data_IF_230211913826
#
_entry.id   IF_230211913826
#
_cell.length_a   1.000
_cell.length_b   1.000
_cell.length_c   1.000
_cell.angle_alpha   90.00
_cell.angle_beta   90.00
_cell.angle_gamma   90.00
#
_symmetry.space_group_name_H-M   'P 1'
#
loop_
_entity.id
_entity.type
_entity.pdbx_description
1 polymer ?
#
# COMPACT_ATOMS: atom_id res chain seq x y z
N UNK A 1 -22.71 0.85 1.49
CA UNK A 1 -21.17 1.80 1.97
C UNK A 1 -20.24 0.93 1.44
N UNK A 2 -19.56 1.73 0.72
CA UNK A 2 -17.99 0.67 -0.25
C UNK A 2 -17.31 1.62 -0.81
N UNK A 3 -15.60 1.46 -0.81
CA UNK A 3 -14.61 1.86 -1.04
C UNK A 3 -15.33 2.42 -2.28
N UNK A 4 -14.59 3.62 -2.42
CA UNK A 4 -15.20 4.35 -3.76
C UNK A 4 -13.51 5.13 -3.76
N UNK A 5 -13.51 5.14 -5.35
CA UNK A 5 -12.26 5.72 -6.09
C UNK A 5 -12.66 7.26 -5.95
N UNK A 6 -11.31 7.87 -6.05
CA UNK A 6 -11.65 9.45 -5.66
C UNK A 6 -10.77 10.43 -6.53
N UNK A 7 -10.37 11.31 -6.14
CA UNK A 7 -9.47 12.41 -6.77
C UNK A 7 -8.69 13.35 -5.75
N UNK A 8 -7.77 13.79 -5.95
CA UNK A 8 -7.08 14.74 -4.84
C UNK A 8 -7.97 15.96 -4.91
N UNK A 9 -8.49 16.31 -6.24
CA UNK A 9 -9.30 17.64 -5.99
C UNK A 9 -10.81 17.26 -5.57
N UNK A 10 -11.14 15.87 -5.36
CA UNK A 10 -12.49 15.58 -4.78
C UNK A 10 -12.03 15.31 -3.17
N UNK A 11 -11.18 15.11 -2.57
CA UNK A 11 -10.77 15.12 -1.62
C UNK A 11 -10.35 16.77 -0.63
N UNK A 12 -9.55 17.16 -1.47
CA UNK A 12 -9.86 18.79 -1.14
C UNK A 12 -11.11 19.79 -1.08
N UNK A 13 -11.86 19.27 -1.43
CA UNK A 13 -13.48 20.09 -2.02
C UNK A 13 -13.78 19.43 -0.70
N UNK A 14 -13.93 18.13 -0.22
CA UNK A 14 -14.03 17.78 1.01
C UNK A 14 -13.73 18.17 2.53
N UNK A 15 -12.12 18.24 2.34
CA UNK A 15 -11.46 18.96 3.55
C UNK A 15 -12.17 20.40 3.87
N UNK A 16 -12.44 20.75 2.75
CA UNK A 16 -12.78 22.81 3.44
C UNK A 16 -14.04 22.47 3.81
N UNK A 17 -14.70 21.41 4.00
CA UNK A 17 -16.49 21.38 4.52
C UNK A 17 -16.29 20.75 5.88
N UNK A 18 -15.06 19.94 6.09
CA UNK A 18 -14.72 19.33 7.08
C UNK A 18 -14.80 19.98 8.75
N UNK A 19 -15.19 19.72 10.03
CA UNK A 19 -14.59 20.14 10.69
C UNK A 19 -13.64 20.22 11.21
N UNK A 20 -12.96 18.58 11.34
CA UNK A 20 -11.52 18.25 11.91
C UNK A 20 -11.14 17.52 10.65
N UNK A 21 -10.18 17.92 10.29
CA UNK A 21 -9.06 17.03 9.28
C UNK A 21 -8.05 16.32 10.03
N UNK A 22 -7.83 15.52 10.16
CA UNK A 22 -6.88 14.30 11.09
C UNK A 22 -5.47 13.85 9.90
N UNK A 23 -4.20 13.60 10.20
CA UNK A 23 -3.12 13.03 9.26
C UNK A 23 -2.53 11.65 10.25
N UNK A 24 -2.91 10.57 9.73
CA UNK A 24 -2.62 9.41 10.46
C UNK A 24 -0.97 9.23 9.71
N UNK A 25 -0.16 9.08 10.20
CA UNK A 25 1.54 8.65 9.17
C UNK A 25 1.96 7.51 9.74
N UNK A 26 2.83 7.24 8.88
CA UNK A 26 4.03 5.34 9.53
C UNK A 26 4.95 6.19 9.86
N UNK A 27 5.77 6.32 10.88
CA UNK A 27 6.91 6.72 11.69
C UNK A 27 8.05 5.53 11.14
N UNK A 28 7.16 4.16 10.98
CA UNK A 28 8.24 3.07 10.88
C UNK A 28 8.77 3.47 9.53
N UNK A 29 8.51 4.29 8.76
CA UNK A 29 9.09 4.28 7.25
C UNK A 29 10.13 5.53 7.40
N UNK A 30 9.70 6.47 8.16
CA UNK A 30 10.52 7.74 8.53
C UNK A 30 10.87 8.19 10.15
N UNK A 31 12.12 7.70 10.72
CA UNK A 31 12.49 7.59 12.16
C UNK A 31 12.34 9.07 12.58
N UNK A 32 12.55 10.49 11.66
CA UNK A 32 12.56 11.81 12.01
C UNK A 32 11.12 12.38 11.72
N UNK A 33 10.07 12.03 11.74
CA UNK A 33 8.67 12.22 11.09
C UNK A 33 8.05 13.18 12.01
N UNK A 34 7.80 12.76 13.11
CA UNK A 34 8.20 14.14 14.57
C UNK A 34 8.84 15.56 14.08
N UNK A 35 9.58 15.32 13.77
CA UNK A 35 10.82 16.24 13.86
C UNK A 35 10.30 17.33 12.27
N UNK A 36 10.23 16.40 11.28
CA UNK A 36 9.68 16.85 10.22
C UNK A 36 8.23 17.52 10.06
N UNK A 37 7.16 16.87 10.60
CA UNK A 37 5.88 17.60 11.38
C UNK A 37 6.25 19.15 12.06
N UNK A 38 7.21 18.77 13.32
CA UNK A 38 7.01 20.02 14.24
C UNK A 38 7.65 21.08 13.15
N UNK A 39 8.68 21.38 12.16
CA UNK A 39 9.37 21.84 11.44
C UNK A 39 8.24 22.86 10.41
N UNK A 40 7.58 21.72 10.56
CA UNK A 40 6.37 22.66 9.15
C UNK A 40 5.14 23.53 9.99
N UNK A 41 4.90 22.47 11.35
CA UNK A 41 3.54 23.26 11.66
C UNK A 41 4.40 23.20 13.46
N UNK A 42 4.83 23.86 13.73
CA UNK A 42 5.53 23.86 15.62
C UNK A 42 4.28 23.83 16.64
N UNK A 43 2.92 24.10 16.33
CA UNK A 43 2.07 24.00 16.99
C UNK A 43 0.71 22.96 17.35
N UNK A 44 1.46 22.26 16.13
CA UNK A 44 0.42 20.99 15.66
C UNK A 44 0.03 20.25 16.76
N UNK A 45 -1.27 19.95 17.21
CA UNK A 45 -1.44 19.08 17.93
C UNK A 45 -1.02 17.87 16.81
N UNK A 46 -0.89 16.92 17.57
CA UNK A 46 0.35 15.32 17.73
C UNK A 46 0.34 14.91 18.64
N UNK A 47 -0.28 13.25 18.75
CA UNK A 47 -0.16 12.07 19.70
C UNK A 47 0.45 10.69 18.73
N UNK A 48 1.13 10.18 19.20
CA UNK A 48 1.67 8.64 19.45
C UNK A 48 0.43 7.71 19.12
N UNK A 49 0.24 7.21 18.52
CA UNK A 49 -1.33 5.83 18.47
C UNK A 49 -0.96 5.11 19.85
N UNK A 50 0.74 4.66 19.59
CA UNK A 50 1.37 3.46 20.52
C UNK A 50 1.69 4.12 21.93
N UNK A 51 1.33 5.59 22.68
CA UNK A 51 1.54 5.77 23.60
C UNK A 51 0.21 5.24 24.27
N UNK A 52 0.62 5.02 25.40
CA UNK A 52 -0.44 4.68 26.41
C UNK A 52 -1.45 3.26 26.17
N UNK A 53 -0.01 2.52 25.71
CA UNK A 53 -0.29 1.51 25.57
C UNK A 53 0.41 0.36 25.78
N UNK A 54 0.48 -1.06 25.55
CA UNK A 54 1.16 -2.22 25.39
C UNK A 54 2.57 -2.04 24.83
N UNK A 55 2.67 -1.23 23.97
CA UNK A 55 3.89 -0.73 23.14
C UNK A 55 4.55 1.07 23.25
N UNK A 56 4.16 1.27 24.31
CA UNK A 56 4.20 2.52 24.41
C UNK A 56 6.40 3.43 24.77
N UNK A 57 6.93 2.22 24.91
CA UNK A 57 8.46 2.18 24.93
C UNK A 57 9.18 2.14 23.67
N UNK A 58 8.16 1.68 22.50
CA UNK A 58 8.14 1.79 21.09
C UNK A 58 7.32 2.89 20.47
N UNK A 59 6.87 3.63 21.18
CA UNK A 59 5.77 4.35 20.44
C UNK A 59 6.32 5.23 19.04
N UNK A 60 7.18 5.58 18.58
CA UNK A 60 7.90 5.85 17.59
C UNK A 60 7.95 5.05 16.51
N UNK A 61 7.81 3.89 17.07
CA UNK A 61 7.42 3.13 15.57
C UNK A 61 6.09 2.37 15.09
N UNK A 62 5.16 3.31 15.90
CA UNK A 62 4.03 3.48 15.59
C UNK A 62 3.72 4.55 15.01
N UNK A 63 1.98 4.53 14.29
CA UNK A 63 1.54 5.55 13.35
C UNK A 63 1.56 7.21 14.44
N UNK A 64 1.87 8.28 13.96
CA UNK A 64 1.30 9.41 14.32
C UNK A 64 -0.04 10.08 13.77
N UNK A 65 -0.69 10.69 14.83
CA UNK A 65 -1.70 11.22 14.74
C UNK A 65 -1.72 12.67 14.76
N UNK A 66 -2.27 13.65 13.81
CA UNK A 66 -1.69 14.71 13.71
C UNK A 66 -2.88 15.31 13.47
N UNK A 67 -3.65 16.50 14.27
CA UNK A 67 -4.77 17.28 13.64
C UNK A 67 -4.57 18.73 13.02
N UNK A 68 -4.52 18.47 11.45
CA UNK A 68 -4.16 19.24 10.55
C UNK A 68 -5.23 20.33 10.14
N UNK A 69 -4.95 21.43 9.72
CA UNK A 69 -6.00 22.28 9.09
C UNK A 69 -5.67 22.53 7.42
N UNK A 70 -7.05 22.89 7.12
CA UNK A 70 -7.88 22.65 5.41
C UNK A 70 -6.73 23.91 5.15
N UNK A 71 -5.99 24.92 5.56
CA UNK A 71 -4.72 25.93 5.04
C UNK A 71 -3.66 25.27 5.55
N UNK A 72 -2.83 24.41 6.19
CA UNK A 72 -1.74 23.79 6.80
C UNK A 72 -0.95 23.35 6.12
N UNK A 73 0.57 24.02 6.08
CA UNK A 73 1.61 23.08 5.49
C UNK A 73 1.55 21.56 5.38
N UNK A 74 0.78 21.08 6.12
CA UNK A 74 0.85 19.40 6.52
C UNK A 74 0.06 18.77 5.25
N UNK A 75 -1.00 19.60 5.03
CA UNK A 75 -1.86 19.31 3.62
C UNK A 75 -1.40 19.42 2.55
N UNK A 76 -0.33 20.23 2.34
CA UNK A 76 -0.15 20.28 1.42
C UNK A 76 1.19 19.44 0.86
N UNK A 77 2.09 19.05 2.19
CA UNK A 77 3.41 17.89 2.40
C UNK A 77 2.68 17.09 2.08
N UNK A 78 1.55 16.31 2.59
CA UNK A 78 0.45 14.86 2.70
C UNK A 78 -0.28 14.95 1.12
N UNK A 79 -0.17 15.60 0.71
CA UNK A 79 -1.08 15.70 -1.10
C UNK A 79 0.71 15.70 -1.90
N UNK A 80 1.60 15.78 -1.53
CA UNK A 80 2.48 15.74 -2.92
C UNK A 80 3.89 14.68 -2.29
N UNK A 81 4.73 15.50 -1.71
CA UNK A 81 5.79 14.13 -1.32
C UNK A 81 5.54 12.87 -0.28
N UNK A 82 4.58 13.02 0.66
CA UNK A 82 4.22 11.72 1.62
C UNK A 82 3.25 11.15 1.18
N UNK A 83 2.64 11.31 0.12
CA UNK A 83 1.20 10.23 -0.32
C UNK A 83 2.13 9.34 -1.43
N UNK A 84 3.43 9.57 -1.89
CA UNK A 84 4.28 9.20 -2.90
C UNK A 84 5.41 7.84 -1.83
N UNK A 85 5.53 8.23 -0.75
CA UNK A 85 6.27 7.00 0.39
C UNK A 85 5.52 6.73 1.02
N UNK A 86 4.23 6.86 0.59
CA UNK A 86 3.25 5.58 1.74
C UNK A 86 3.36 6.14 3.19
N UNK A 87 3.25 7.32 3.26
CA UNK A 87 3.48 7.80 4.94
C UNK A 87 2.33 7.61 5.35
N UNK A 88 1.20 7.40 4.91
CA UNK A 88 -0.30 7.11 5.49
C UNK A 88 -1.42 7.57 4.72
N UNK A 89 -2.42 7.95 5.61
CA UNK A 89 -3.75 8.59 5.04
C UNK A 89 -4.83 9.80 5.60
N UNK A 90 -5.54 10.13 5.27
CA UNK A 90 -6.11 11.10 6.21
C UNK A 90 -7.30 10.95 6.74
N UNK A 91 -7.91 11.43 7.47
CA UNK A 91 -8.76 10.90 8.34
C UNK A 91 -9.88 12.63 8.53
N UNK A 92 -11.38 12.41 8.24
CA UNK A 92 -12.13 13.45 8.27
C UNK A 92 -13.19 12.77 9.55
N UNK A 93 -13.29 13.78 10.58
CA UNK A 93 -14.10 13.17 11.89
C UNK A 93 -15.44 14.79 12.19
N UNK A 94 -16.00 14.48 12.67
CA UNK A 94 -16.52 15.21 13.28
C UNK A 94 -16.54 15.32 15.45
N UNK A 95 -15.95 14.08 15.33
CA UNK A 95 -15.56 14.30 16.61
C UNK A 95 -13.60 14.36 17.23
N UNK A 96 -13.77 14.82 18.72
CA UNK A 96 -12.62 15.08 18.88
C UNK A 96 -11.50 14.66 18.90
N UNK A 97 -10.20 15.19 18.75
CA UNK A 97 -8.88 14.42 18.58
C UNK A 97 -8.99 13.07 18.76
N UNK A 98 -8.93 13.65 20.88
CA UNK A 98 -8.87 12.30 21.76
C UNK A 98 -9.65 11.13 21.38
N UNK A 99 -10.86 11.73 21.15
CA UNK A 99 -11.96 10.50 20.90
C UNK A 99 -11.58 9.72 19.51
N UNK A 100 -11.04 10.35 18.51
CA UNK A 100 -10.27 9.23 17.42
C UNK A 100 -9.24 8.48 17.94
N UNK A 101 -7.78 9.25 18.98
CA UNK A 101 -6.76 8.53 19.58
C UNK A 101 -7.11 7.98 19.64
N UNK A 102 -8.10 7.74 21.29
CA UNK A 102 -8.53 6.37 21.33
C UNK A 102 -9.10 5.34 20.71
N UNK A 103 -9.76 5.65 19.52
CA UNK A 103 -11.14 4.60 18.89
C UNK A 103 -9.46 3.63 17.85
N UNK A 104 -8.03 4.75 17.22
CA UNK A 104 -7.35 4.47 16.86
C UNK A 104 -6.23 3.88 17.59
N UNK A 105 -6.44 3.43 18.60
CA UNK A 105 -5.31 3.23 19.94
C UNK A 105 -6.67 1.23 20.55
N UNK A 106 -7.66 1.40 20.30
CA UNK A 106 -8.63 0.07 20.49
C UNK A 106 -8.42 -0.53 19.15
N UNK A 107 -8.43 -0.07 17.75
CA UNK A 107 -8.11 -1.11 16.79
C UNK A 107 -6.63 -1.48 16.47
N UNK A 108 -5.78 -1.36 17.00
CA UNK A 108 -4.40 -1.57 17.24
C UNK A 108 -4.17 -3.11 16.78
N UNK A 109 -5.48 -3.93 17.26
CA UNK A 109 -4.54 -5.36 16.84
C UNK A 109 -6.13 -5.88 16.18
N UNK A 110 -5.87 -6.78 15.52
CA UNK A 110 -7.04 -7.51 14.37
C UNK A 110 -7.25 -9.11 15.02
N UNK A 111 -8.50 -9.43 15.07
CA UNK A 111 -8.85 -11.18 15.92
C UNK A 111 -8.75 -11.73 14.72
N UNK A 112 -7.82 -13.18 14.29
CA UNK A 112 -7.86 -13.63 13.23
C UNK A 112 -8.99 -14.98 13.50
N UNK A 113 -9.06 -15.64 12.89
CA UNK A 113 -9.60 -16.82 12.89
C UNK A 113 -9.50 -18.23 13.58
N UNK A 114 -8.24 -18.16 13.71
CA UNK A 114 -7.23 -18.86 14.20
C UNK A 114 -7.20 -18.39 16.32
N UNK A 115 -7.77 -17.43 16.57
CA UNK A 115 -7.48 -16.74 17.66
C UNK A 115 -6.65 -16.20 18.16
N UNK A 116 -5.61 -15.68 17.24
CA UNK A 116 -4.39 -15.06 17.42
C UNK A 116 -5.22 -13.50 17.01
N UNK A 117 -4.12 -12.36 17.88
CA UNK A 117 -4.00 -11.14 18.03
C UNK A 117 -2.59 -10.07 17.42
N UNK A 118 -2.69 -10.28 15.95
CA UNK A 118 -1.75 -10.03 15.58
C UNK A 118 -1.87 -8.42 15.24
N UNK A 119 -0.59 -7.43 15.47
CA UNK A 119 -0.32 -5.95 15.30
C UNK A 119 -1.32 -5.54 14.01
N UNK A 120 -2.44 -4.87 13.93
CA UNK A 120 -2.96 -3.75 12.37
C UNK A 120 -2.05 -2.90 12.16
N UNK A 121 -1.83 -2.72 11.53
CA UNK A 121 -1.08 -1.46 11.05
C UNK A 121 -2.16 -0.77 10.12
N UNK A 122 -3.39 0.09 10.74
CA UNK A 122 -4.17 0.75 9.79
C UNK A 122 -4.09 1.46 9.17
N UNK A 123 -2.69 2.21 9.60
CA UNK A 123 -2.30 3.55 8.79
C UNK A 123 -1.37 2.91 7.49
N UNK A 124 -1.18 1.32 7.05
CA UNK A 124 -0.21 1.29 5.99
C UNK A 124 -1.17 1.51 4.66
N UNK A 125 -1.13 2.49 3.90
CA UNK A 125 -2.32 2.98 2.53
C UNK A 125 -2.01 1.35 2.00
N UNK A 126 -0.97 0.98 1.32
CA UNK A 126 -1.06 -0.27 0.73
C UNK A 126 -1.38 -1.73 1.09
N UNK A 127 -2.00 -1.84 1.78
CA UNK A 127 -3.04 -2.84 2.83
C UNK A 127 -4.40 -2.35 2.74
N UNK A 128 -4.59 -1.34 3.14
CA UNK A 128 -6.16 -0.86 3.70
C UNK A 128 -7.17 -0.97 2.26
N UNK A 129 -7.02 -1.24 1.32
CA UNK A 129 -8.22 -1.53 0.20
C UNK A 129 -8.24 -3.27 0.21
N UNK A 130 -7.44 -3.74 0.47
CA UNK A 130 -7.61 -4.78 0.59
C UNK A 130 -8.51 -5.59 2.23
N UNK A 131 -8.14 -4.63 3.04
CA UNK A 131 -8.79 -4.83 3.91
C UNK A 131 -10.15 -4.33 4.06
N UNK A 132 -10.89 -3.44 3.50
CA UNK A 132 -12.09 -2.99 3.64
C UNK A 132 -12.83 -3.75 2.42
N UNK A 133 -12.46 -3.99 1.57
CA UNK A 133 -13.11 -4.52 0.21
C UNK A 133 -14.20 -5.33 0.31
N UNK A 134 -14.02 -5.77 1.32
CA UNK A 134 -15.10 -7.43 1.42
C UNK A 134 -15.65 -6.90 2.87
N UNK A 135 -15.57 -6.15 3.52
CA UNK A 135 -16.17 -5.37 4.93
C UNK A 135 -17.37 -5.21 4.82
N UNK A 136 -18.30 -5.59 5.36
CA UNK A 136 -20.01 -5.31 5.48
C UNK A 136 -20.17 -4.26 6.29
N UNK A 137 -21.75 -3.88 5.97
CA UNK A 137 -21.56 -2.28 6.81
C UNK A 137 -21.29 -2.23 8.05
N UNK A 138 -21.66 -3.26 9.36
CA UNK A 138 -20.99 -3.66 10.54
C UNK A 138 -19.47 -3.47 10.66
N UNK A 139 -18.96 -4.03 10.11
CA UNK A 139 -17.46 -4.12 10.13
C UNK A 139 -16.77 -2.99 9.62
N UNK A 140 -17.57 -2.62 8.87
CA UNK A 140 -16.57 -0.82 8.39
C UNK A 140 -16.97 0.30 9.23
N UNK A 141 -17.94 -0.34 9.73
CA UNK A 141 -18.27 0.87 11.00
C UNK A 141 -17.88 1.01 12.15
N UNK A 142 -17.07 -0.31 12.56
CA UNK A 142 -16.55 -0.91 13.73
C UNK A 142 -15.01 -0.57 13.48
N UNK A 143 -14.63 -0.48 12.15
CA UNK A 143 -13.14 -0.24 11.84
C UNK A 143 -13.03 1.43 11.65
N UNK A 144 -14.22 2.15 11.64
CA UNK A 144 -13.85 3.72 11.36
C UNK A 144 -14.42 4.40 12.68
N UNK A 145 -15.06 3.50 13.23
CA UNK A 145 -15.38 4.82 14.83
C UNK A 145 -15.99 5.73 14.62
N UNK A 146 -15.50 6.63 15.20
CA UNK A 146 -15.49 8.12 15.24
C UNK A 146 -15.07 8.89 13.79
N UNK A 147 -14.46 7.95 12.93
CA UNK A 147 -14.06 8.41 11.65
C UNK A 147 -15.01 8.43 10.69
N UNK A 148 -15.81 9.68 10.27
CA UNK A 148 -16.38 10.11 9.13
C UNK A 148 -16.30 9.05 7.76
N UNK A 149 -14.67 9.72 7.34
CA UNK A 149 -14.18 9.31 6.08
C UNK A 149 -12.50 8.97 6.45
N UNK A 150 -12.27 8.50 5.43
CA UNK A 150 -10.88 7.82 5.62
C UNK A 150 -10.42 7.96 3.68
N UNK A 151 -9.28 8.70 3.44
CA UNK A 151 -8.77 8.68 2.25
C UNK A 151 -7.45 8.21 2.44
N UNK A 152 -6.99 7.66 1.51
CA UNK A 152 -5.38 7.28 1.30
C UNK A 152 -5.27 7.17 -0.13
N UNK A 153 -3.48 7.45 -0.28
CA UNK A 153 -3.13 6.92 -1.73
C UNK A 153 -2.60 5.77 -1.94
N UNK A 154 -2.72 4.82 -3.13
CA UNK A 154 -1.71 3.61 -3.74
C UNK A 154 -0.94 4.39 -4.70
N UNK A 155 0.15 4.84 -3.87
CA UNK A 155 1.06 4.86 -5.01
C UNK A 155 2.20 4.04 -5.45
N UNK A 156 2.36 3.98 -6.92
CA UNK A 156 2.51 2.80 -7.58
C UNK A 156 3.33 3.53 -8.72
N UNK A 157 4.99 3.43 -8.77
CA UNK A 157 5.70 3.79 -10.31
C UNK A 157 4.97 5.17 -10.76
N UNK A 158 5.13 6.37 -10.23
CA UNK A 158 4.86 7.20 -10.75
C UNK A 158 3.53 7.50 -10.96
N UNK A 159 2.50 6.89 -10.90
CA UNK A 159 1.00 7.11 -10.27
C UNK A 159 0.34 7.14 -9.13
N UNK A 160 -0.18 7.47 -8.36
CA UNK A 160 -1.36 7.59 -7.42
C UNK A 160 -2.74 7.53 -7.44
N UNK A 161 -2.55 6.14 -7.01
CA UNK A 161 -4.48 5.90 -7.35
C UNK A 161 -5.40 5.96 -5.12
N UNK A 162 -5.85 6.89 -5.79
CA UNK A 162 -6.81 7.13 -4.81
C UNK A 162 -8.19 6.92 -4.18
N UNK A 163 -8.24 6.20 -2.75
CA UNK A 163 -9.25 5.96 -2.57
C UNK A 163 -9.92 6.40 -1.08
N UNK A 164 -11.44 6.19 -1.09
CA UNK A 164 -11.68 6.70 -0.05
C UNK A 164 -13.38 5.81 0.52
N UNK A 165 -13.27 5.99 1.87
CA UNK A 165 -14.14 4.52 2.57
C UNK A 165 -15.24 6.03 3.76
N UNK A 166 -16.23 5.69 4.30
CA UNK A 166 -16.66 6.58 4.77
C UNK A 166 -18.39 6.04 5.21
N UNK A 167 -18.44 6.40 6.44
CA UNK A 167 -20.01 5.92 6.76
C UNK A 167 -21.22 6.54 6.31
N UNK A 168 -22.33 5.81 5.90
CA UNK A 168 -23.85 5.81 5.37
C UNK A 168 -23.91 6.96 6.05
N UNK A 169 -24.27 7.07 7.51
CA UNK A 169 -24.87 8.33 8.52
C UNK A 169 -23.66 8.55 9.04
N UNK A 170 -23.00 9.67 8.74
CA UNK A 170 -21.83 10.45 9.31
C UNK A 170 -22.42 10.73 10.83
N UNK A 171 -21.55 11.05 11.66
CA UNK A 171 -21.51 11.16 13.17
C UNK A 171 -21.83 10.68 14.34
N UNK A 172 -22.39 9.59 14.24
CA UNK A 172 -22.75 8.10 14.79
C UNK A 172 -21.37 7.38 15.28
N UNK A 173 -20.46 7.86 15.12
CA UNK A 173 -19.12 6.62 15.20
C UNK A 173 -18.71 6.57 16.59
N UNK A 174 -19.47 5.49 17.70
CA UNK A 174 -19.01 5.28 18.97
C UNK A 174 -17.13 4.60 18.36
N UNK A 175 -16.73 4.86 19.46
CA UNK A 175 -15.34 3.72 19.15
C UNK A 175 -15.91 2.30 19.92
N UNK A 176 -15.25 1.32 18.68
CA UNK A 176 -15.22 0.16 19.12
C UNK A 176 -15.16 -0.22 20.59
N UNK A 177 -15.78 -1.20 20.96
CA UNK A 177 -15.47 -1.85 22.15
C UNK A 177 -14.84 -2.99 22.01
N UNK A 178 -13.69 -3.33 21.19
CA UNK A 178 -12.66 -4.42 21.21
C UNK A 178 -11.93 -4.66 19.60
N UNK A 179 -11.20 -5.08 19.68
CA UNK A 179 -10.33 -5.64 18.21
C UNK A 179 -11.07 -6.16 17.05
N UNK A 180 -10.79 -5.32 15.94
CA UNK A 180 -11.35 -5.94 14.75
C UNK A 180 -10.94 -7.16 14.25
N UNK A 181 -12.25 -7.70 13.89
CA UNK A 181 -12.32 -9.16 13.68
C UNK A 181 -12.29 -9.62 12.05
N UNK A 182 -11.05 -10.54 11.70
CA UNK A 182 -10.95 -10.79 10.62
C UNK A 182 -11.11 -12.14 9.64
N UNK A 183 -12.24 -12.20 8.82
CA UNK A 183 -12.85 -13.37 8.26
C UNK A 183 -11.72 -13.93 7.69
N UNK A 184 -11.90 -15.26 7.42
CA UNK A 184 -10.90 -15.63 6.13
C UNK A 184 -11.10 -14.99 4.97
N UNK A 185 -12.28 -14.74 4.49
CA UNK A 185 -12.63 -13.67 3.23
C UNK A 185 -11.86 -12.73 3.49
N UNK A 186 -11.59 -11.74 4.49
CA UNK A 186 -11.09 -10.61 4.22
C UNK A 186 -9.28 -10.96 4.56
N UNK A 187 -8.76 -11.78 4.90
CA UNK A 187 -7.68 -12.46 4.77
C UNK A 187 -6.92 -12.77 3.34
N UNK A 188 -8.27 -13.48 2.46
CA UNK A 188 -8.24 -13.50 1.03
C UNK A 188 -7.80 -12.44 0.37
N UNK A 189 -8.68 -11.16 0.64
CA UNK A 189 -8.89 -10.14 0.10
C UNK A 189 -7.62 -9.24 0.46
N UNK A 190 -7.21 -9.19 1.16
CA UNK A 190 -5.69 -8.84 1.68
C UNK A 190 -4.40 -9.45 1.25
N UNK A 191 -4.76 -10.54 0.65
CA UNK A 191 -3.62 -11.39 -0.19
C UNK A 191 -3.53 -10.77 -1.63
N UNK A 192 -4.67 -11.01 -2.03
CA UNK A 192 -5.33 -10.60 -3.37
C UNK A 192 -4.43 -9.17 -3.74
N UNK A 193 -5.19 -8.18 -2.89
CA UNK A 193 -4.65 -6.73 -3.32
C UNK A 193 -3.49 -6.65 -3.06
N UNK A 194 -2.18 -7.23 -2.31
CA UNK A 194 -1.30 -7.73 -2.43
C UNK A 194 -0.62 -8.28 -3.23
N UNK A 195 -1.16 -8.94 -4.04
CA UNK A 195 -0.61 -9.60 -5.26
C UNK A 195 -1.00 -8.73 -6.73
N UNK A 196 -2.17 -8.02 -6.37
CA UNK A 196 -2.54 -7.09 -7.62
C UNK A 196 -1.55 -5.91 -7.36
N UNK A 197 -1.18 -5.26 -6.45
CA UNK A 197 -0.56 -3.84 -6.08
C UNK A 197 1.26 -4.12 -6.79
N UNK A 198 1.46 -5.24 -6.19
CA UNK A 198 2.97 -5.92 -7.06
C UNK A 198 3.04 -5.66 -8.17
N UNK A 199 1.56 -6.97 -8.60
CA UNK A 199 1.51 -7.09 -9.93
C UNK A 199 1.48 -5.33 -11.22
N UNK A 200 1.31 -4.68 -10.63
CA UNK A 200 0.69 -3.62 -11.18
C UNK A 200 2.59 -2.62 -10.99
N UNK A 201 2.71 -2.88 -10.14
CA UNK A 201 4.62 -2.42 -9.86
C UNK A 201 5.39 -2.88 -11.08
N UNK A 202 4.93 -4.07 -11.46
CA UNK A 202 5.35 -4.43 -12.67
C UNK A 202 5.23 -4.21 -13.80
N UNK A 203 3.73 -4.19 -14.07
CA UNK A 203 3.31 -3.22 -15.16
C UNK A 203 3.95 -2.21 -14.99
N UNK A 204 4.05 -1.07 -14.75
CA UNK A 204 4.32 0.19 -14.21
C UNK A 204 5.83 0.44 -15.20
N UNK A 205 6.81 -0.54 -14.00
CA UNK A 205 8.07 -0.51 -14.53
C UNK A 205 8.44 -1.04 -15.87
N UNK A 206 7.68 -1.84 -16.53
CA UNK A 206 7.98 -2.83 -17.62
C UNK A 206 7.60 -2.13 -18.47
N UNK A 207 6.33 -1.00 -18.35
CA UNK A 207 6.13 -0.29 -19.67
C UNK A 207 6.74 1.01 -19.52
N UNK A 208 7.02 1.50 -18.42
CA UNK A 208 8.92 2.72 -18.52
C UNK A 208 9.78 2.30 -18.78
N UNK A 209 10.25 0.88 -19.09
CA UNK A 209 11.46 0.64 -19.61
C UNK A 209 11.86 0.32 -20.88
N UNK A 210 11.17 0.97 -21.55
CA UNK A 210 11.33 1.13 -23.41
C UNK A 210 11.59 -0.22 -23.80
N UNK A 211 11.01 -1.22 -23.52
CA UNK A 211 11.11 -2.49 -24.26
C UNK A 211 10.13 -2.19 -25.81
N UNK A 212 10.57 -2.12 -26.84
CA UNK A 212 10.04 -1.91 -28.00
C UNK A 212 8.51 -2.64 -28.19
N UNK A 213 8.79 -3.81 -27.93
CA UNK A 213 7.99 -5.10 -27.91
C UNK A 213 7.08 -4.75 -26.75
N UNK A 214 6.89 -3.43 -26.16
CA UNK A 214 5.79 -2.76 -25.14
C UNK A 214 5.29 -1.83 -25.80
N UNK A 215 5.97 -1.66 -27.09
CA UNK A 215 4.99 -0.09 -27.09
C UNK A 215 3.88 -0.62 -27.55
N UNK A 216 2.86 0.44 -27.34
CA UNK A 216 1.34 0.99 -27.39
C UNK A 216 0.30 0.12 -26.76
N UNK A 217 1.28 -0.98 -25.72
CA UNK A 217 0.29 -1.47 -24.50
C UNK A 217 -0.20 -1.04 -23.34
N UNK A 218 -1.60 -0.65 -23.15
CA UNK A 218 -1.86 -0.12 -22.27
C UNK A 218 -1.87 -0.79 -20.50
N UNK A 219 -1.88 -0.56 -19.47
CA UNK A 219 -1.84 -1.32 -17.60
C UNK A 219 -2.81 -2.03 -18.32
N UNK A 220 -4.10 -2.62 -18.38
CA UNK A 220 -4.96 -3.57 -18.88
C UNK A 220 -4.60 -4.90 -19.10
N UNK A 221 -3.93 -4.52 -20.21
CA UNK A 221 -3.76 -5.49 -21.16
C UNK A 221 -2.39 -6.15 -20.46
N UNK A 222 -1.84 -5.24 -20.49
CA UNK A 222 -0.17 -5.70 -19.89
C UNK A 222 -0.46 -6.50 -18.21
N UNK A 223 -1.24 -5.81 -17.68
CA UNK A 223 -1.58 -6.83 -16.27
C UNK A 223 -1.63 -8.23 -16.59
N UNK A 224 -2.92 -8.50 -17.40
CA UNK A 224 -2.95 -10.01 -17.89
C UNK A 224 -2.06 -10.23 -18.18
N UNK A 225 -1.06 -10.26 -18.62
CA UNK A 225 0.78 -10.52 -19.15
C UNK A 225 1.10 -10.87 -18.26
N UNK A 226 1.47 -10.32 -17.13
CA UNK A 226 1.76 -9.94 -15.74
C UNK A 226 1.22 -10.93 -15.07
N UNK A 227 0.35 -10.84 -14.61
CA UNK A 227 -0.14 -12.13 -14.24
C UNK A 227 0.26 -13.51 -14.61
N UNK A 228 -0.13 -13.88 -15.90
CA UNK A 228 0.50 -14.65 -17.07
C UNK A 228 1.47 -15.53 -16.71
N UNK A 229 2.67 -14.69 -16.67
CA UNK A 229 3.71 -15.09 -15.96
C UNK A 229 4.60 -14.82 -15.11
N UNK A 230 4.21 -13.93 -14.26
CA UNK A 230 4.32 -14.11 -12.98
C UNK A 230 4.14 -16.14 -12.32
N UNK A 231 3.26 -16.60 -12.85
CA UNK A 231 3.05 -18.24 -12.57
C UNK A 231 4.02 -18.93 -13.12
N UNK A 232 4.67 -18.61 -14.45
CA UNK A 232 5.53 -19.07 -14.80
C UNK A 232 6.88 -19.18 -14.51
N UNK A 233 7.03 -18.01 -13.93
CA UNK A 233 8.27 -17.40 -13.10
C UNK A 233 8.46 -18.28 -12.01
N UNK A 234 7.44 -18.35 -11.07
CA UNK A 234 7.18 -19.08 -10.07
C UNK A 234 7.50 -20.36 -10.23
N UNK A 235 7.10 -21.32 -11.04
CA UNK A 235 7.43 -22.30 -11.39
C UNK A 235 9.02 -22.87 -11.90
N UNK A 236 9.50 -21.71 -12.15
CA UNK A 236 10.94 -21.60 -12.94
C UNK A 236 11.70 -21.19 -11.37
N UNK A 237 11.50 -20.96 -9.98
CA UNK A 237 11.78 -20.55 -8.74
C UNK A 237 12.52 -19.12 -9.11
N UNK A 238 11.33 -18.43 -9.53
CA UNK A 238 11.88 -17.48 -8.88
C UNK A 238 10.71 -16.17 -8.01
N UNK A 239 11.00 -16.67 -7.05
CA UNK A 239 10.19 -16.32 -5.86
C UNK A 239 9.37 -15.12 -5.54
N UNK A 240 11.11 -14.10 -5.29
CA UNK A 240 10.80 -13.03 -4.54
C UNK A 240 10.77 -11.92 -5.79
N UNK A 241 10.22 -10.59 -5.32
CA UNK A 241 9.71 -9.74 -6.69
C UNK A 241 10.77 -9.46 -7.70
N UNK A 242 12.18 -9.07 -6.78
CA UNK A 242 12.64 -8.86 -7.55
C UNK A 242 13.31 -9.89 -8.85
N UNK A 243 13.73 -11.59 -8.84
CA UNK A 243 14.24 -12.00 -9.36
C UNK A 243 12.42 -12.07 -10.41
N UNK A 244 11.64 -12.45 -9.65
CA UNK A 244 9.97 -12.20 -10.63
C UNK A 244 9.66 -10.61 -11.65
N UNK A 245 10.28 -10.04 -11.35
CA UNK A 245 10.23 -8.57 -12.16
C UNK A 245 11.75 -8.45 -13.41
N UNK A 246 12.75 -9.12 -12.80
CA UNK A 246 13.80 -9.82 -13.92
C UNK A 246 13.68 -10.54 -14.89
N UNK A 247 12.74 -11.79 -14.40
CA UNK A 247 12.47 -12.63 -15.31
C UNK A 247 11.53 -12.23 -15.92
N UNK A 248 10.55 -11.00 -15.65
CA UNK A 248 9.61 -10.60 -16.64
C UNK A 248 10.24 -9.85 -17.65
N UNK A 249 11.20 -8.72 -17.27
CA UNK A 249 12.47 -8.10 -18.19
C UNK A 249 12.65 -8.82 -19.53
N UNK A 250 13.54 -10.24 -19.18
CA UNK A 250 14.25 -10.97 -19.70
C UNK A 250 12.86 -11.11 -20.84
N UNK A 251 12.16 -11.98 -20.58
CA UNK A 251 10.61 -12.59 -21.22
C UNK A 251 10.09 -11.31 -21.91
N UNK A 252 10.18 -10.62 -22.20
CA UNK A 252 9.42 -9.10 -22.75
C UNK A 252 10.65 -8.56 -23.47
N UNK A 253 11.82 -8.43 -23.45
CA UNK A 253 12.52 -8.37 -24.52
C UNK A 253 13.12 -9.46 -25.62
N UNK A 254 12.95 -10.93 -24.72
CA UNK A 254 13.76 -11.40 -25.61
C UNK A 254 12.98 -12.96 -25.43
N UNK A 255 11.45 -12.66 -25.68
CA UNK A 255 10.84 -13.73 -25.84
C UNK A 255 11.16 -15.03 -26.36
N UNK A 256 11.76 -14.59 -28.04
CA UNK A 256 11.66 -16.14 -29.02
C UNK A 256 13.18 -16.64 -28.29
N UNK A 257 14.67 -15.84 -27.95
CA UNK A 257 15.41 -16.89 -27.52
C UNK A 257 14.99 -16.94 -26.13
N UNK A 258 14.35 -16.63 -25.25
CA UNK A 258 13.79 -17.43 -24.26
C UNK A 258 12.93 -18.89 -24.57
N UNK A 259 12.25 -19.28 -25.33
CA UNK A 259 11.57 -20.43 -25.65
C UNK A 259 12.25 -21.40 -27.18
N UNK A 260 13.29 -20.41 -27.77
CA UNK A 260 14.26 -21.94 -28.40
C UNK A 260 15.15 -22.78 -27.69
N UNK A 261 14.80 -24.01 -28.52
CA UNK A 261 15.35 -24.73 -27.61
C UNK A 261 17.12 -25.05 -27.70
N UNK A 262 17.64 -24.29 -28.28
CA UNK A 262 19.08 -24.07 -28.55
C UNK A 262 20.08 -22.79 -28.19
N UNK A 263 18.70 -21.66 -27.74
CA UNK A 263 19.36 -21.08 -27.14
C UNK A 263 19.92 -20.69 -25.67
N UNK A 264 21.35 -20.03 -25.37
CA UNK A 264 21.84 -19.94 -24.58
C UNK A 264 21.30 -19.50 -23.20
N UNK A 265 19.98 -18.51 -23.66
CA UNK A 265 19.20 -17.68 -22.59
C UNK A 265 18.26 -19.09 -21.85
N UNK A 266 17.88 -19.76 -23.02
CA UNK A 266 16.65 -20.68 -22.52
C UNK A 266 17.03 -21.77 -21.55
N UNK A 267 18.62 -21.99 -22.06
CA UNK A 267 19.47 -22.70 -20.83
C UNK A 267 20.05 -22.23 -19.73
N UNK A 268 20.21 -21.14 -20.00
CA UNK A 268 20.81 -20.35 -18.08
C UNK A 268 19.29 -20.32 -17.31
N UNK A 269 18.18 -19.52 -18.09
CA UNK A 269 16.68 -19.43 -17.44
C UNK A 269 16.27 -20.51 -17.00
N UNK A 270 16.65 -21.42 -17.54
CA UNK A 270 15.94 -22.95 -17.37
C UNK A 270 16.62 -23.59 -16.36
N UNK A 271 17.91 -23.42 -16.05
CA UNK A 271 18.99 -24.33 -14.93
C UNK A 271 18.14 -24.08 -13.08
N UNK A 272 17.43 -24.86 -12.68
CA UNK A 272 17.13 -24.85 -11.97
C UNK A 272 17.89 -25.18 -10.70
N UNK A 273 19.47 -25.86 -10.75
CA UNK A 273 20.52 -25.36 -10.24
C UNK A 273 21.10 -24.52 -9.51
N UNK A 274 20.58 -23.23 -10.15
CA UNK A 274 21.28 -22.24 -10.10
C UNK A 274 20.32 -21.07 -9.39
N UNK A 275 20.28 -20.56 -8.29
CA UNK A 275 19.77 -19.83 -7.93
C UNK A 275 19.09 -18.87 -8.93
N UNK A 276 17.88 -18.37 -8.84
CA UNK A 276 17.42 -16.73 -9.83
C UNK A 276 18.02 -16.19 -10.09
N UNK A 277 18.54 -15.40 -8.84
CA UNK A 277 19.45 -14.17 -9.20
C UNK A 277 20.79 -14.00 -10.22
N UNK A 278 21.19 -15.70 -9.70
CA UNK A 278 22.66 -15.69 -10.29
C UNK A 278 22.36 -16.32 -12.09
N UNK A 279 20.90 -16.80 -12.49
CA UNK A 279 20.40 -16.77 -13.72
C UNK A 279 20.08 -15.52 -14.71
N UNK A 280 19.27 -14.53 -13.48
CA UNK A 280 19.14 -13.59 -14.30
C UNK A 280 20.35 -12.54 -14.61
N UNK A 281 21.71 -12.51 -13.79
CA UNK A 281 22.76 -11.88 -13.90
C UNK A 281 23.24 -12.36 -15.11
N UNK A 282 23.44 -13.68 -15.48
CA UNK A 282 24.00 -14.31 -16.40
C UNK A 282 23.66 -13.96 -17.63
N UNK A 283 21.85 -13.93 -17.80
CA UNK A 283 21.11 -13.34 -18.79
C UNK A 283 21.39 -12.00 -19.43
N UNK A 284 21.72 -11.36 -18.30
CA UNK A 284 22.32 -9.82 -18.24
C UNK A 284 23.30 -9.87 -19.60
N UNK A 285 24.57 -10.29 -18.62
CA UNK A 285 26.02 -10.34 -19.04
C UNK A 285 25.86 -10.63 -20.70
N UNK A 286 24.63 -11.77 -21.07
CA UNK A 286 24.50 -12.51 -22.47
C UNK A 286 24.18 -11.33 -23.17
N UNK A 287 23.55 -10.48 -23.02
CA UNK A 287 22.23 -9.58 -23.55
C UNK A 287 23.14 -8.05 -23.66
N UNK A 288 23.75 -8.19 -23.49
CA UNK A 288 24.91 -7.26 -23.01
C UNK A 288 26.54 -7.17 -24.22
N UNK A 289 26.52 -8.98 -24.43
CA UNK A 289 27.42 -9.00 -25.29
C UNK A 289 28.40 -8.90 -24.09
N UNK A 290 28.71 -9.12 -23.08
CA UNK A 290 29.61 -9.42 -21.92
C UNK A 290 29.48 -10.46 -21.53
N UNK A 291 31.01 -11.73 -22.45
CA UNK A 291 31.05 -12.63 -22.29
C UNK A 291 31.78 -13.12 -20.43
N UNK A 292 30.80 -13.67 -20.08
CA UNK A 292 31.24 -14.03 -18.85
C UNK A 292 32.56 -14.88 -18.44
#
# INVERSE_FOLDING_TARGET
MTLQPTTPDALLARVQQSPQLLLILDAGLEPELEAIVRKLDHRIWHAWVYSHTEYASQHRDGPLLIQARSDSPLLQAFMQPWVRLHWGGLLLSDQSFNTVLEHLRSQRHALLPDGTQPLLRLHEPRALRGMVRDMDSLELDTLLGPVDHWYWCEWNEGKGDWYSVGHSMPGRGQAANGPLRLSATHLHSLQAQQTQYRNMQFVRRLLASGIAALDGIDEATMLTYVQKHTEDAFSRGFENNEDMLGFLDVYFRYHEQLFEKQSALARIMGDLKTPAWRRLLRAHALMEGITA
#
